data_IF_566296558688
#
_entry.id   IF_566296558688
#
_cell.length_a   1.000
_cell.length_b   1.000
_cell.length_c   1.000
_cell.angle_alpha   90.00
_cell.angle_beta   90.00
_cell.angle_gamma   90.00
#
_symmetry.space_group_name_H-M   'P 1'
#
loop_
_entity.id
_entity.type
_entity.pdbx_description
1 polymer ?
#
# COMPACT_ATOMS: atom_id res chain seq x y z
N UNK A 1 2.44 14.99 -18.43
CA UNK A 1 3.44 14.59 -17.13
C UNK A 1 2.52 14.79 -15.78
N UNK A 2 2.83 14.28 -14.82
CA UNK A 2 2.02 13.92 -13.29
C UNK A 2 1.11 15.15 -13.51
N UNK A 3 -0.24 15.46 -13.54
CA UNK A 3 -0.66 16.56 -13.30
C UNK A 3 -1.64 16.90 -12.19
N UNK A 4 -2.08 15.45 -11.51
CA UNK A 4 -2.46 15.03 -10.52
C UNK A 4 -2.08 15.99 -9.30
N UNK A 5 -0.36 15.62 -9.16
CA UNK A 5 0.57 15.84 -7.73
C UNK A 5 1.06 17.10 -7.89
N UNK A 6 0.98 17.82 -9.50
CA UNK A 6 1.23 18.99 -9.39
C UNK A 6 0.11 20.05 -8.55
N UNK A 7 -1.32 19.83 -9.52
CA UNK A 7 -2.23 20.24 -8.77
C UNK A 7 -2.81 20.11 -7.40
N UNK A 8 -2.34 18.73 -7.16
CA UNK A 8 -2.60 18.84 -5.08
C UNK A 8 -1.69 19.77 -4.45
N UNK A 9 -0.33 20.03 -4.64
CA UNK A 9 0.29 20.25 -4.20
C UNK A 9 1.06 21.97 -4.82
N UNK A 10 0.34 22.49 -5.98
CA UNK A 10 0.28 23.67 -6.49
C UNK A 10 1.65 24.30 -5.86
N UNK A 11 1.26 25.77 -5.93
CA UNK A 11 3.69 26.50 -5.33
C UNK A 11 4.10 25.93 -4.71
N UNK A 12 3.63 24.64 -3.58
CA UNK A 12 4.81 24.18 -3.04
C UNK A 12 5.85 23.10 -4.00
N UNK A 13 5.57 23.03 -5.02
CA UNK A 13 6.12 22.00 -6.02
C UNK A 13 7.11 23.24 -6.98
N UNK A 14 8.28 23.06 -6.40
CA UNK A 14 9.51 24.54 -7.65
C UNK A 14 10.08 23.70 -8.82
N UNK A 15 10.15 22.74 -8.92
CA UNK A 15 10.73 21.81 -10.13
C UNK A 15 9.62 20.91 -10.88
N UNK A 16 8.96 21.18 -11.82
CA UNK A 16 8.05 20.51 -12.83
C UNK A 16 8.69 19.56 -13.70
N UNK A 17 9.77 19.33 -13.75
CA UNK A 17 10.98 18.82 -15.17
C UNK A 17 10.59 17.82 -14.89
N UNK A 18 10.00 16.80 -14.01
CA UNK A 18 9.99 15.39 -13.77
C UNK A 18 9.63 14.68 -12.74
N UNK A 19 8.99 13.62 -12.72
CA UNK A 19 8.08 13.39 -11.60
C UNK A 19 9.05 12.73 -10.73
N UNK A 20 10.36 12.64 -10.44
CA UNK A 20 11.39 12.49 -9.37
C UNK A 20 11.69 14.41 -9.46
N UNK A 21 11.70 15.17 -10.15
CA UNK A 21 11.67 16.58 -9.55
C UNK A 21 10.49 17.30 -8.92
N UNK A 22 9.32 16.83 -9.06
CA UNK A 22 8.32 17.15 -8.36
C UNK A 22 8.21 16.68 -7.08
N UNK A 23 8.70 15.53 -6.98
CA UNK A 23 8.47 14.65 -5.01
C UNK A 23 9.96 15.40 -4.81
N UNK A 24 11.25 15.34 -4.87
CA UNK A 24 12.65 16.22 -4.49
C UNK A 24 12.23 17.90 -4.59
N UNK A 25 11.50 18.38 -5.01
CA UNK A 25 11.50 20.05 -4.78
C UNK A 25 10.22 20.21 -4.27
N UNK A 26 8.91 19.19 -3.65
CA UNK A 26 7.91 19.62 -2.86
C UNK A 26 8.71 20.13 -1.53
N UNK A 27 7.92 21.08 -0.87
CA UNK A 27 7.54 21.93 0.32
C UNK A 27 7.11 20.90 1.19
N UNK A 28 6.31 19.86 0.85
CA UNK A 28 5.26 19.34 1.57
C UNK A 28 5.50 18.14 2.67
N UNK A 29 6.90 17.67 1.27
CA UNK A 29 7.96 16.58 1.92
C UNK A 29 8.84 16.85 3.00
N UNK A 30 9.49 18.08 2.81
CA UNK A 30 10.62 18.70 3.29
C UNK A 30 10.88 18.32 5.07
N UNK A 31 9.89 18.11 5.42
CA UNK A 31 9.90 17.28 7.28
C UNK A 31 9.81 16.28 7.10
N UNK A 32 9.14 15.47 6.16
CA UNK A 32 8.64 13.93 6.54
C UNK A 32 10.18 12.81 6.47
N UNK A 33 10.36 13.08 7.74
CA UNK A 33 11.14 11.94 7.90
C UNK A 33 10.86 10.86 7.48
N UNK A 34 11.77 9.64 7.29
CA UNK A 34 11.65 8.56 7.34
C UNK A 34 11.69 7.39 8.77
N UNK A 35 10.63 6.82 9.82
CA UNK A 35 10.51 6.25 10.81
C UNK A 35 11.87 5.22 10.72
N UNK A 36 12.87 5.29 11.82
CA UNK A 36 14.02 4.73 11.46
C UNK A 36 14.43 3.86 12.98
N UNK A 37 14.53 2.86 13.09
CA UNK A 37 15.52 2.70 14.49
C UNK A 37 16.47 1.76 14.31
N UNK A 38 18.12 2.26 15.04
CA UNK A 38 19.14 1.65 14.83
C UNK A 38 18.75 0.43 15.78
N UNK A 39 19.75 -0.58 15.14
CA UNK A 39 20.24 -1.72 15.07
C UNK A 39 21.38 -1.82 15.75
N UNK A 40 22.71 -1.39 14.81
CA UNK A 40 23.83 -1.36 15.59
C UNK A 40 24.34 -0.02 15.40
N UNK A 41 25.15 0.20 16.15
CA UNK A 41 26.40 2.22 15.81
C UNK A 41 26.30 2.40 14.16
N UNK A 42 25.60 2.86 13.70
CA UNK A 42 25.39 3.62 12.27
C UNK A 42 24.74 2.76 11.46
N UNK A 43 24.12 1.62 11.51
CA UNK A 43 23.06 0.60 10.69
C UNK A 43 21.62 1.56 11.60
N UNK A 44 20.85 1.52 10.58
CA UNK A 44 18.98 1.70 10.79
C UNK A 44 18.43 0.92 9.73
N UNK A 45 17.25 0.31 10.30
CA UNK A 45 16.10 -0.19 9.72
C UNK A 45 14.95 0.18 10.37
N UNK A 46 14.10 0.16 9.26
CA UNK A 46 12.30 0.77 9.08
C UNK A 46 12.01 0.22 10.47
N UNK A 47 11.42 1.57 11.64
CA UNK A 47 10.41 1.32 12.44
C UNK A 47 9.39 0.82 12.23
N UNK A 48 9.27 -0.82 12.34
CA UNK A 48 7.94 -1.77 11.87
C UNK A 48 7.08 -1.75 13.15
N UNK A 49 8.09 -2.01 14.22
CA UNK A 49 7.17 -1.74 15.52
C UNK A 49 6.31 -0.41 16.08
N UNK A 50 5.28 -0.59 16.32
CA UNK A 50 4.18 0.42 16.78
C UNK A 50 4.46 0.60 18.24
N UNK A 51 4.96 -0.57 19.33
CA UNK A 51 5.17 -0.26 20.65
C UNK A 51 6.97 -0.36 21.23
N UNK A 52 7.58 0.46 19.93
CA UNK A 52 8.93 1.11 20.15
C UNK A 52 8.48 2.40 21.04
N UNK A 53 8.44 2.68 22.39
CA UNK A 53 8.18 3.91 23.15
C UNK A 53 9.69 4.38 23.48
N UNK A 54 10.57 4.45 22.44
CA UNK A 54 11.87 5.91 22.84
C UNK A 54 11.55 6.37 23.07
N UNK A 55 11.46 7.42 24.59
CA UNK A 55 11.23 8.60 24.76
C UNK A 55 12.53 9.88 24.33
N UNK A 56 13.20 9.22 23.60
CA UNK A 56 13.88 10.06 23.46
C UNK A 56 14.07 10.27 21.64
N UNK A 57 13.15 9.48 21.23
CA UNK A 57 13.31 9.58 19.36
C UNK A 57 11.82 10.22 19.06
N UNK A 58 12.35 12.02 18.86
CA UNK A 58 11.58 13.03 17.37
C UNK A 58 10.92 12.53 16.74
N UNK A 59 10.60 11.20 16.84
CA UNK A 59 9.71 10.83 15.56
C UNK A 59 8.14 10.87 16.00
N UNK A 60 7.26 11.81 15.84
CA UNK A 60 6.05 11.39 15.78
C UNK A 60 5.24 10.14 16.22
N UNK A 61 5.07 10.20 17.50
CA UNK A 61 4.38 9.01 17.98
C UNK A 61 2.74 8.45 17.00
N UNK A 62 2.41 9.44 16.14
CA UNK A 62 1.33 9.27 15.62
C UNK A 62 1.64 8.41 14.07
N UNK A 63 2.82 8.23 13.93
CA UNK A 63 3.35 7.25 12.45
C UNK A 63 3.67 5.83 12.64
N UNK A 64 4.18 5.65 13.65
CA UNK A 64 5.14 4.40 14.05
C UNK A 64 4.56 2.74 13.75
N UNK A 65 4.72 2.22 12.91
CA UNK A 65 4.36 1.32 12.18
C UNK A 65 3.19 1.36 11.09
N UNK A 66 2.45 2.27 11.09
CA UNK A 66 1.37 2.30 10.25
C UNK A 66 1.83 2.03 8.66
N UNK A 67 2.52 2.71 8.42
CA UNK A 67 3.05 2.98 6.97
C UNK A 67 3.22 1.03 6.76
N UNK A 68 3.94 0.11 7.68
CA UNK A 68 3.78 -1.09 6.95
C UNK A 68 2.57 -1.79 7.59
N UNK A 69 1.55 -1.56 8.73
CA UNK A 69 0.82 -2.41 9.02
C UNK A 69 -0.38 -2.37 9.01
N UNK A 70 -0.84 -1.06 7.70
CA UNK A 70 -1.78 -0.33 6.80
C UNK A 70 -1.54 -0.71 6.00
N UNK A 71 -0.35 0.28 5.08
CA UNK A 71 -0.36 -0.29 3.48
C UNK A 71 -0.12 -1.37 2.93
N UNK A 72 0.41 -1.88 3.79
CA UNK A 72 0.58 -3.56 3.16
C UNK A 72 -0.42 -4.20 3.16
N UNK A 73 -0.97 -4.71 4.50
CA UNK A 73 -2.31 -5.79 4.77
C UNK A 73 -3.62 -5.21 3.99
N UNK A 74 -3.28 -3.57 4.44
CA UNK A 74 -4.87 -3.29 3.48
C UNK A 74 -4.66 -2.19 2.90
N UNK A 75 -3.56 -1.97 2.02
CA UNK A 75 -3.48 -1.51 0.71
C UNK A 75 -2.83 -2.29 0.20
N UNK A 76 -1.62 -2.95 -0.19
CA UNK A 76 -1.20 -3.62 -1.38
C UNK A 76 -1.42 -5.06 -1.18
N UNK A 77 -1.93 -5.57 0.09
CA UNK A 77 -2.30 -6.85 -0.15
C UNK A 77 -3.93 -7.21 -1.13
N UNK A 78 -4.61 -6.11 -0.48
CA UNK A 78 -5.82 -6.43 -1.73
C UNK A 78 -5.92 -6.06 -2.73
N UNK A 79 -5.00 -4.74 -3.55
CA UNK A 79 -4.74 -4.84 -5.15
C UNK A 79 -3.99 -6.39 -5.60
N UNK A 80 -3.34 -6.93 -4.65
CA UNK A 80 -2.99 -8.17 -5.57
C UNK A 80 -3.83 -9.61 -4.74
N UNK A 81 -4.79 -9.48 -4.41
CA UNK A 81 -5.71 -10.06 -3.79
C UNK A 81 -6.87 -10.12 -5.29
N UNK A 82 -7.27 -8.62 -5.70
CA UNK A 82 -7.72 -8.38 -7.06
C UNK A 82 -7.13 -8.71 -8.11
N UNK A 83 -5.47 -8.58 -8.82
CA UNK A 83 -4.56 -9.29 -9.72
C UNK A 83 -4.89 -10.49 -9.74
N UNK A 84 -4.76 -11.44 -8.57
CA UNK A 84 -5.45 -12.85 -8.37
C UNK A 84 -6.31 -13.32 -9.20
N UNK A 85 -7.50 -12.79 -8.42
CA UNK A 85 -9.02 -12.85 -9.25
C UNK A 85 -9.38 -12.31 -10.17
N UNK A 86 -8.48 -11.29 -10.91
CA UNK A 86 -8.36 -11.05 -12.42
C UNK A 86 -7.63 -12.23 -13.86
N UNK A 87 -7.35 -13.38 -13.15
CA UNK A 87 -6.53 -14.14 -13.87
C UNK A 87 -5.05 -14.11 -13.39
N UNK A 88 -4.63 -13.95 -12.26
CA UNK A 88 -3.53 -13.95 -11.87
C UNK A 88 -2.64 -12.73 -12.51
N UNK A 89 -2.64 -11.60 -12.89
CA UNK A 89 -2.21 -10.95 -13.32
C UNK A 89 -0.90 -10.67 -13.13
N UNK A 90 0.21 -10.13 -13.80
CA UNK A 90 1.79 -10.12 -13.19
C UNK A 90 1.30 -8.52 -12.31
N UNK A 91 1.84 -8.53 -11.49
CA UNK A 91 2.37 -7.18 -10.56
C UNK A 91 3.38 -7.05 -9.98
N UNK A 92 4.59 -7.35 -10.69
CA UNK A 92 5.91 -7.22 -9.98
C UNK A 92 6.57 -6.22 -9.06
N UNK A 93 5.58 -4.88 -9.06
CA UNK A 93 6.12 -3.89 -8.24
C UNK A 93 4.98 -3.89 -7.20
N UNK A 94 4.34 -4.41 -7.48
CA UNK A 94 3.68 -5.25 -5.85
C UNK A 94 4.05 -5.76 -5.24
N UNK A 95 4.58 -7.30 -6.00
CA UNK A 95 5.40 -8.38 -5.76
C UNK A 95 6.20 -7.94 -4.73
N UNK A 96 7.48 -7.36 -5.45
CA UNK A 96 8.25 -6.60 -4.68
C UNK A 96 8.09 -5.65 -3.36
N UNK A 97 7.16 -4.67 -3.36
CA UNK A 97 6.97 -3.81 -2.57
C UNK A 97 6.64 -4.74 -1.28
N UNK A 98 5.56 -5.93 -1.37
CA UNK A 98 5.29 -6.69 -0.30
C UNK A 98 6.79 -7.23 0.01
N UNK A 99 7.40 -8.08 -1.09
CA UNK A 99 8.55 -9.14 -0.23
C UNK A 99 9.44 -8.18 0.43
N UNK A 100 10.04 -6.80 0.08
CA UNK A 100 10.87 -6.00 0.45
C UNK A 100 10.07 -6.15 2.47
N UNK A 101 9.03 -5.37 2.34
CA UNK A 101 8.09 -4.94 3.54
C UNK A 101 7.93 -6.04 4.41
N UNK A 102 7.68 -7.16 3.84
CA UNK A 102 7.18 -8.30 5.15
C UNK A 102 8.63 -9.10 5.61
N UNK A 103 9.65 -8.76 4.93
CA UNK A 103 10.97 -9.24 5.73
C UNK A 103 11.31 -8.42 7.00
N UNK A 104 10.80 -7.53 7.07
CA UNK A 104 10.85 -6.78 8.70
C UNK A 104 9.81 -6.86 9.73
N UNK A 105 8.23 -7.11 8.90
CA UNK A 105 7.32 -7.37 9.80
C UNK A 105 7.48 -8.74 10.72
N UNK A 106 8.31 -9.75 10.09
CA UNK A 106 8.26 -11.33 10.21
C UNK A 106 6.98 -11.79 10.02
N UNK A 107 6.43 -11.50 8.71
CA UNK A 107 4.58 -11.82 8.59
C UNK A 107 4.86 -12.14 6.94
N UNK A 108 5.03 -13.54 6.77
CA UNK A 108 4.66 -13.80 5.21
C UNK A 108 3.88 -13.58 4.35
N UNK A 109 3.12 -12.38 3.96
CA UNK A 109 1.87 -12.35 2.99
C UNK A 109 2.03 -12.72 1.86
N UNK A 110 3.65 -12.67 0.72
CA UNK A 110 3.73 -13.46 0.07
C UNK A 110 4.31 -14.47 -0.34
N UNK A 111 3.78 -15.68 -0.93
CA UNK A 111 4.85 -16.67 -1.06
C UNK A 111 5.65 -16.99 -1.93
N UNK A 112 6.86 -17.97 -1.84
CA UNK A 112 7.66 -18.27 -3.35
C UNK A 112 7.10 -17.83 -4.50
N UNK A 113 6.22 -18.39 -4.95
CA UNK A 113 5.24 -18.25 -6.16
C UNK A 113 4.81 -17.24 -6.66
N UNK A 114 4.75 -16.06 -5.57
CA UNK A 114 4.25 -14.32 -5.93
C UNK A 114 2.74 -14.76 -5.24
N UNK A 115 1.91 -15.63 -5.04
CA UNK A 115 0.89 -16.00 -4.32
C UNK A 115 1.02 -15.21 -2.95
N UNK A 116 -0.50 -15.09 -2.85
CA UNK A 116 -0.83 -14.73 -1.20
C UNK A 116 -0.77 -15.61 -0.43
N UNK A 117 -0.52 -15.42 0.81
CA UNK A 117 -0.14 -16.51 1.55
C UNK A 117 -1.50 -16.74 1.96
N UNK A 118 -2.27 -17.93 2.06
CA UNK A 118 -3.80 -17.79 2.90
C UNK A 118 -3.71 -18.25 4.06
N UNK A 119 -2.67 -18.32 4.72
CA UNK A 119 -2.07 -18.24 5.99
C UNK A 119 -2.65 -17.29 6.96
N UNK A 120 -2.11 -16.29 5.74
CA UNK A 120 -2.27 -14.78 6.81
C UNK A 120 -2.73 -13.72 6.71
N UNK A 121 -3.86 -14.39 5.51
CA UNK A 121 -5.26 -13.71 4.83
C UNK A 121 -5.46 -12.78 5.97
N UNK A 122 -5.87 -13.51 6.80
CA UNK A 122 -6.80 -12.92 8.46
C UNK A 122 -6.32 -11.68 8.68
N UNK A 123 -4.84 -11.41 8.71
CA UNK A 123 -4.66 -10.21 8.77
C UNK A 123 -4.28 -8.99 7.91
N UNK A 124 -4.97 -9.55 6.99
CA UNK A 124 -5.65 -8.26 5.77
C UNK A 124 -6.43 -8.08 5.47
N UNK A 125 -6.76 -7.45 4.77
CA UNK A 125 -8.24 -6.43 3.98
C UNK A 125 -8.37 -7.16 2.83
N UNK A 126 -7.71 -8.16 2.23
CA UNK A 126 -8.34 -9.13 0.91
C UNK A 126 -9.49 -9.54 1.07
N UNK A 127 -10.14 -9.43 -0.24
CA UNK A 127 -11.63 -9.74 -0.38
C UNK A 127 -11.55 -11.26 0.10
N UNK A 128 -10.66 -12.05 -0.32
CA UNK A 128 -10.77 -13.40 0.29
C UNK A 128 -11.07 -13.80 1.64
N UNK A 129 -10.76 -13.11 2.09
CA UNK A 129 -10.66 -13.16 3.66
C UNK A 129 -12.55 -13.00 4.10
N UNK A 130 -13.15 -12.30 3.80
CA UNK A 130 -14.49 -12.48 3.87
C UNK A 130 -15.13 -13.27 2.97
N UNK A 131 -14.85 -14.41 2.39
CA UNK A 131 -15.59 -15.13 1.22
C UNK A 131 -15.94 -14.76 -0.12
N UNK A 132 -15.31 -13.66 -0.16
CA UNK A 132 -15.47 -13.06 -2.12
C UNK A 132 -13.97 -13.43 -2.77
N UNK A 133 -14.72 -14.48 -3.94
CA UNK A 133 -13.37 -15.11 -5.00
C UNK A 133 -13.61 -15.22 -5.78
N UNK A 134 -14.98 -14.09 -6.61
CA UNK A 134 -14.85 -13.30 -7.56
C UNK A 134 -15.01 -12.18 -7.99
N UNK A 135 -14.75 -11.32 -8.92
CA UNK A 135 -14.76 -10.03 -9.24
C UNK A 135 -16.11 -9.65 -9.49
N UNK A 136 -17.08 -10.44 -10.13
CA UNK A 136 -18.50 -10.72 -9.79
C UNK A 136 -18.98 -10.17 -8.49
N UNK A 137 -18.50 -11.41 -7.39
CA UNK A 137 -18.67 -10.81 -6.29
C UNK A 137 -18.04 -9.62 -5.56
N UNK A 138 -17.66 -9.44 -5.49
CA UNK A 138 -16.44 -7.94 -5.11
C UNK A 138 -17.41 -6.80 -5.52
N UNK A 139 -18.04 -6.38 -6.53
CA UNK A 139 -18.93 -5.56 -7.68
C UNK A 139 -20.23 -5.87 -7.09
N UNK A 140 -20.53 -6.88 -7.06
CA UNK A 140 -22.61 -6.82 -6.22
C UNK A 140 -22.00 -6.55 -4.98
N UNK A 141 -21.33 -7.12 -4.04
CA UNK A 141 -21.53 -6.32 -2.80
C UNK A 141 -21.30 -4.62 -2.30
N UNK A 142 -20.32 -4.31 -3.69
CA UNK A 142 -20.12 -3.17 -3.47
C UNK A 142 -21.45 -1.59 -3.90
N UNK A 143 -22.20 -2.55 -4.77
CA UNK A 143 -23.32 -1.85 -5.47
C UNK A 143 -24.54 -1.41 -4.70
N UNK A 144 -25.00 -0.69 -4.59
CA UNK A 144 -26.40 -0.47 -4.34
C UNK A 144 -27.24 -0.88 -4.95
N UNK A 145 -28.24 -1.85 -4.47
CA UNK A 145 -28.99 -2.84 -4.71
C UNK A 145 -30.25 -2.11 -5.84
N UNK A 146 -30.01 -0.86 -5.99
CA UNK A 146 -30.79 -0.31 -7.56
C UNK A 146 -30.08 0.06 -8.71
N UNK A 147 -28.58 -0.20 -8.58
CA UNK A 147 -27.48 -0.41 -9.53
C UNK A 147 -27.31 -2.04 -9.76
N UNK A 148 -28.23 -3.11 -8.74
CA UNK A 148 -27.68 -4.21 -10.00
C UNK A 148 -28.39 -4.79 -10.95
N UNK A 149 -27.61 -4.95 -12.10
CA UNK A 149 -28.15 -5.40 -13.43
C UNK A 149 -27.70 -4.25 -14.15
N UNK A 150 -27.05 -3.17 -13.29
CA UNK A 150 -27.03 -1.64 -14.32
C UNK A 150 -25.75 -2.02 -15.53
N UNK A 151 -25.76 -1.93 -16.93
CA UNK A 151 -25.11 -1.83 -17.66
C UNK A 151 -24.77 -0.80 -18.17
N UNK A 152 -23.49 -0.10 -17.82
CA UNK A 152 -23.12 1.18 -18.47
C UNK A 152 -22.96 1.35 -19.92
N UNK A 153 -23.37 2.24 -19.79
CA UNK A 153 -23.64 2.26 -21.82
C UNK A 153 -22.13 2.04 -21.97
N UNK A 154 -21.06 2.43 -21.56
CA UNK A 154 -19.69 1.98 -22.46
C UNK A 154 -18.92 0.95 -22.17
N UNK A 155 -19.67 -0.38 -21.27
CA UNK A 155 -19.84 -1.92 -21.12
C UNK A 155 -19.38 -2.37 -22.83
N UNK A 156 -19.61 -2.02 -23.61
CA UNK A 156 -19.90 -2.81 -25.19
C UNK A 156 -18.48 -2.40 -25.40
N UNK A 157 -17.30 -1.63 -25.20
CA UNK A 157 -16.12 -1.59 -25.97
C UNK A 157 -14.86 -3.23 -25.45
#
# INVERSE_FOLDING_TARGET
MDARVVKQYGDDVSDRTSLRAIFASNLGYAGCNTPLKEVTPGQFHPAVDSRYVDRRSRCDDRCRGRLFWEDIPYGLCILKNMAEMLGNFPTPRIDFMIRWHQQFMQVQFLNDDNQLNPRELWRTGAPNKYGIHDIADLVDTSLPREMHGYRHPRSRM
#
